data_IF_845817136699
#
_entry.id   IF_845817136699
#
_cell.length_a   1.000
_cell.length_b   1.000
_cell.length_c   1.000
_cell.angle_alpha   90.00
_cell.angle_beta   90.00
_cell.angle_gamma   90.00
#
_symmetry.space_group_name_H-M   'P 1'
#
loop_
_entity.id
_entity.type
_entity.pdbx_description
1 polymer ?
#
# COMPACT_ATOMS: atom_id res chain seq x y z
N UNK A 1 -25.04 -18.65 43.47
CA UNK A 1 -23.81 -17.73 43.41
C UNK A 1 -23.03 -18.37 42.69
N UNK A 2 -22.23 -18.22 41.26
CA UNK A 2 -21.11 -18.25 41.21
C UNK A 2 -20.13 -19.57 40.42
N UNK A 3 -20.89 -20.37 39.86
CA UNK A 3 -20.83 -21.15 38.74
C UNK A 3 -20.82 -21.45 37.69
N UNK A 4 -21.89 -20.46 36.98
CA UNK A 4 -21.88 -20.55 35.82
C UNK A 4 -21.79 -19.62 34.48
N UNK A 5 -20.85 -18.71 35.17
CA UNK A 5 -20.32 -17.75 34.25
C UNK A 5 -18.73 -18.10 33.72
N UNK A 6 -18.33 -19.33 33.95
CA UNK A 6 -16.51 -19.09 33.50
C UNK A 6 -16.39 -20.37 32.53
N UNK A 7 -17.52 -21.16 32.43
CA UNK A 7 -17.41 -22.26 31.32
C UNK A 7 -17.83 -21.34 29.43
N UNK A 8 -19.02 -20.40 29.61
CA UNK A 8 -19.93 -19.96 28.85
C UNK A 8 -18.38 -19.04 27.92
N UNK A 9 -17.66 -18.44 29.15
CA UNK A 9 -16.54 -17.38 28.35
C UNK A 9 -15.48 -18.06 27.45
N UNK A 10 -14.76 -19.08 27.96
CA UNK A 10 -13.99 -19.90 26.92
C UNK A 10 -13.81 -20.77 25.95
N UNK A 11 -15.27 -21.00 25.22
CA UNK A 11 -15.41 -21.77 24.08
C UNK A 11 -16.01 -21.15 22.99
N UNK A 12 -16.27 -19.72 23.63
CA UNK A 12 -16.45 -18.65 21.96
C UNK A 12 -14.84 -18.06 22.02
N UNK A 13 -13.68 -18.15 22.74
CA UNK A 13 -12.54 -18.02 22.54
C UNK A 13 -11.76 -18.50 21.64
N UNK A 14 -12.12 -19.77 21.79
CA UNK A 14 -11.36 -21.04 21.13
C UNK A 14 -11.80 -20.85 19.82
N UNK A 15 -13.22 -20.65 19.84
CA UNK A 15 -14.18 -21.02 18.56
C UNK A 15 -13.40 -19.82 17.29
N UNK A 16 -13.92 -18.50 18.50
CA UNK A 16 -13.32 -17.22 17.39
C UNK A 16 -11.51 -17.02 16.80
N UNK A 17 -10.92 -18.05 17.70
CA UNK A 17 -9.06 -18.08 17.33
C UNK A 17 -8.84 -18.88 16.28
N UNK A 18 -9.98 -20.29 16.43
CA UNK A 18 -10.03 -21.17 15.45
C UNK A 18 -10.54 -20.69 14.37
N UNK A 19 -11.84 -19.78 14.21
CA UNK A 19 -11.98 -19.03 12.76
C UNK A 19 -11.16 -18.00 12.13
N UNK A 20 -10.35 -17.38 12.88
CA UNK A 20 -9.27 -16.16 12.92
C UNK A 20 -8.22 -16.76 12.00
N UNK A 21 -7.70 -18.15 12.82
CA UNK A 21 -6.62 -19.03 12.05
C UNK A 21 -7.16 -19.32 10.87
N UNK A 22 -8.50 -20.18 10.18
CA UNK A 22 -8.18 -20.17 8.94
C UNK A 22 -9.17 -19.26 8.25
N UNK A 23 -9.99 -18.13 8.51
CA UNK A 23 -10.13 -16.93 7.48
C UNK A 23 -8.72 -15.88 7.66
N UNK A 24 -8.15 -15.42 8.49
CA UNK A 24 -7.05 -14.45 8.44
C UNK A 24 -8.02 -13.10 9.63
N UNK A 25 -7.47 -12.94 10.22
CA UNK A 25 -7.59 -11.49 11.10
C UNK A 25 -8.11 -10.35 9.70
N UNK A 26 -9.06 -9.73 10.24
CA UNK A 26 -9.59 -8.19 8.51
C UNK A 26 -8.19 -7.60 8.09
N UNK A 27 -7.07 -7.67 9.05
CA UNK A 27 -5.68 -7.30 8.71
C UNK A 27 -5.23 -7.20 7.74
N UNK A 28 -4.79 -8.90 8.11
CA UNK A 28 -4.45 -10.00 7.16
C UNK A 28 -5.46 -10.24 5.82
N UNK A 29 -6.94 -9.83 5.28
CA UNK A 29 -7.48 -9.86 4.58
C UNK A 29 -7.13 -8.25 3.89
N UNK A 30 -7.11 -7.24 4.35
CA UNK A 30 -6.63 -5.76 3.50
C UNK A 30 -5.34 -6.22 3.03
N UNK A 31 -4.73 -6.50 3.87
CA UNK A 31 -3.20 -6.52 3.22
C UNK A 31 -3.03 -7.37 2.22
N UNK A 32 -3.83 -8.71 2.04
CA UNK A 32 -3.72 -9.65 0.88
C UNK A 32 -3.93 -8.83 -0.34
N UNK A 33 -5.44 -8.28 -0.22
CA UNK A 33 -5.60 -7.48 -1.03
C UNK A 33 -4.71 -6.30 -1.87
N UNK A 34 -3.93 -5.43 -0.75
CA UNK A 34 -2.91 -4.51 -1.47
C UNK A 34 -2.03 -4.95 -2.57
N UNK A 35 -1.52 -6.63 -1.93
CA UNK A 35 -0.89 -7.27 -2.56
C UNK A 35 -0.58 -7.24 -4.19
N UNK A 36 -2.32 -6.94 -4.94
CA UNK A 36 -2.40 -7.22 -6.51
C UNK A 36 -1.11 -5.77 -6.84
N UNK A 37 -2.29 -4.59 -6.09
CA UNK A 37 -1.69 -3.11 -6.32
C UNK A 37 0.11 -3.00 -6.37
N UNK A 38 1.17 -3.95 -5.40
CA UNK A 38 2.24 -4.08 -5.39
C UNK A 38 2.90 -5.12 -6.50
N UNK A 39 1.89 -5.75 -6.79
CA UNK A 39 2.68 -6.36 -8.22
C UNK A 39 2.35 -6.04 -9.15
N UNK A 40 1.81 -5.15 -9.47
CA UNK A 40 1.63 -4.44 -10.62
C UNK A 40 2.21 -3.37 -10.56
N UNK A 41 2.94 -2.56 -9.40
CA UNK A 41 3.61 -1.79 -9.71
C UNK A 41 4.99 -1.86 -9.78
N UNK A 42 5.23 -3.48 -9.48
CA UNK A 42 6.51 -4.26 -9.51
C UNK A 42 6.90 -4.52 -10.96
N UNK A 43 5.52 -5.41 -11.52
CA UNK A 43 5.80 -5.51 -13.08
C UNK A 43 6.10 -3.88 -13.66
N UNK A 44 5.83 -2.73 -13.43
CA UNK A 44 6.11 -1.69 -14.08
C UNK A 44 7.30 -1.33 -14.02
N UNK A 45 8.01 -1.90 -12.83
CA UNK A 45 9.47 -1.00 -12.42
C UNK A 45 10.49 -1.22 -13.87
N UNK A 46 10.81 -2.54 -14.88
CA UNK A 46 11.76 -2.66 -15.77
C UNK A 46 11.19 -0.79 -16.73
N UNK A 47 9.82 -1.01 -17.11
CA UNK A 47 9.43 0.02 -18.15
C UNK A 47 9.65 1.72 -17.37
N UNK A 48 9.43 1.45 -16.40
CA UNK A 48 9.69 2.67 -15.53
C UNK A 48 11.63 3.41 -15.45
N UNK A 49 12.35 2.06 -15.27
CA UNK A 49 13.49 2.32 -14.90
C UNK A 49 14.19 2.66 -16.67
N UNK A 50 14.04 2.58 -17.96
CA UNK A 50 14.01 2.75 -19.49
C UNK A 50 13.80 4.03 -18.98
N UNK A 51 12.82 4.88 -18.78
CA UNK A 51 12.39 6.40 -18.95
C UNK A 51 13.93 7.43 -18.73
N UNK A 52 14.16 8.00 -19.96
CA UNK A 52 14.76 9.19 -19.48
C UNK A 52 14.03 10.33 -18.10
N UNK A 53 14.92 11.54 -17.68
CA UNK A 53 14.22 12.28 -16.34
C UNK A 53 13.34 13.08 -16.66
N UNK A 54 13.28 13.49 -18.40
CA UNK A 54 11.82 13.87 -18.92
C UNK A 54 10.77 13.34 -18.89
N UNK A 55 10.94 11.92 -19.49
CA UNK A 55 9.92 11.11 -19.49
C UNK A 55 9.02 10.80 -18.26
N UNK A 56 9.74 10.40 -17.42
CA UNK A 56 9.48 10.22 -15.75
C UNK A 56 8.73 11.23 -15.49
N UNK A 57 9.16 12.85 -15.19
CA UNK A 57 8.43 13.60 -15.18
C UNK A 57 7.19 14.00 -15.57
N UNK A 58 7.22 13.86 -16.94
CA UNK A 58 6.08 13.43 -17.98
C UNK A 58 5.05 12.73 -17.92
N UNK A 59 5.00 11.62 -16.97
CA UNK A 59 3.98 10.76 -16.80
C UNK A 59 3.00 11.63 -14.93
N UNK A 60 3.60 12.60 -14.64
CA UNK A 60 2.52 13.54 -13.67
C UNK A 60 1.43 14.21 -14.75
N UNK A 61 1.76 14.49 -16.08
CA UNK A 61 0.89 15.21 -16.93
C UNK A 61 -0.13 14.65 -17.54
N UNK A 62 0.58 13.05 -17.74
CA UNK A 62 -0.81 11.77 -18.05
C UNK A 62 -1.54 11.64 -17.51
N UNK A 63 -0.65 11.19 -15.99
CA UNK A 63 -1.72 11.31 -14.88
C UNK A 63 -3.16 12.46 -14.78
N UNK A 64 -1.85 13.30 -14.60
CA UNK A 64 -3.74 14.50 -14.63
C UNK A 64 -4.96 14.42 -15.94
N UNK A 65 -4.35 14.21 -16.56
CA UNK A 65 -4.95 13.96 -18.22
C UNK A 65 -5.69 13.19 -17.86
N UNK A 66 -5.36 11.66 -17.28
CA UNK A 66 -6.27 10.33 -16.88
C UNK A 66 -7.11 10.82 -16.17
N UNK A 67 -6.85 11.79 -14.84
CA UNK A 67 -7.86 12.28 -14.04
C UNK A 67 -9.34 12.92 -14.41
N UNK A 68 -8.58 14.00 -15.39
CA UNK A 68 -9.67 14.68 -16.28
C UNK A 68 -10.51 13.64 -17.28
N UNK A 69 -10.22 12.76 -17.57
CA UNK A 69 -10.79 11.73 -18.42
C UNK A 69 -11.67 10.89 -17.85
N UNK A 70 -11.67 10.88 -16.48
CA UNK A 70 -12.79 10.47 -15.61
C UNK A 70 -11.86 9.68 -14.74
N UNK A 71 -10.63 8.68 -14.71
CA UNK A 71 -9.73 7.77 -14.07
C UNK A 71 -9.62 7.88 -12.72
N UNK A 72 -9.65 6.85 -11.96
CA UNK A 72 -9.79 7.35 -10.39
C UNK A 72 -8.28 7.18 -9.96
N UNK A 73 -7.84 7.81 -8.59
CA UNK A 73 -6.61 7.48 -7.95
C UNK A 73 -6.16 6.19 -7.75
N UNK A 74 -7.12 5.25 -7.30
CA UNK A 74 -7.07 3.77 -7.05
C UNK A 74 -6.58 3.13 -8.56
N UNK A 75 -6.96 3.50 -9.71
CA UNK A 75 -6.83 3.17 -11.14
C UNK A 75 -5.09 3.50 -11.41
N UNK A 76 -4.48 4.64 -10.85
CA UNK A 76 -3.40 5.49 -11.13
C UNK A 76 -2.59 5.02 -10.20
N UNK A 77 -2.62 4.16 -9.19
CA UNK A 77 -2.07 3.95 -8.08
C UNK A 77 -1.09 3.02 -8.43
N UNK A 78 -1.00 2.03 -8.92
CA UNK A 78 0.11 1.26 -9.55
C UNK A 78 1.42 2.14 -10.03
N UNK A 79 0.48 2.64 -10.98
CA UNK A 79 1.50 3.51 -12.32
C UNK A 79 2.64 4.88 -11.54
N UNK A 80 1.38 5.41 -10.82
CA UNK A 80 2.04 6.55 -9.93
C UNK A 80 2.86 6.32 -8.70
N UNK A 81 2.79 4.96 -8.22
CA UNK A 81 3.75 4.68 -6.88
C UNK A 81 5.09 3.76 -7.78
N UNK A 82 5.12 2.86 -8.98
CA UNK A 82 6.11 2.45 -9.49
C UNK A 82 7.27 4.42 -10.28
N UNK A 83 6.68 5.15 -10.48
CA UNK A 83 6.86 6.52 -10.76
C UNK A 83 7.68 6.79 -9.58
N UNK A 84 6.80 7.58 -8.65
CA UNK A 84 7.88 7.34 -7.47
C UNK A 84 8.44 6.90 -6.51
N UNK A 85 8.92 5.54 -6.68
CA UNK A 85 9.53 4.82 -6.41
C UNK A 85 11.53 4.77 -7.40
N UNK A 86 11.34 5.15 -8.83
CA UNK A 86 12.01 5.10 -9.53
C UNK A 86 12.47 6.79 -8.94
N UNK A 87 12.10 7.93 -9.32
CA UNK A 87 12.82 9.11 -8.54
C UNK A 87 13.08 9.04 -7.24
N UNK A 88 12.24 8.43 -6.36
CA UNK A 88 13.18 8.01 -5.21
C UNK A 88 14.34 7.29 -5.19
N UNK A 89 14.58 6.26 -6.18
CA UNK A 89 15.92 5.92 -6.61
C UNK A 89 17.20 6.39 -7.03
N UNK A 90 16.44 7.74 -8.19
CA UNK A 90 17.61 8.38 -8.81
C UNK A 90 18.02 9.51 -7.76
N UNK A 91 17.09 9.86 -7.12
CA UNK A 91 17.19 11.49 -6.04
C UNK A 91 17.98 11.30 -4.74
N UNK A 92 17.67 10.09 -3.93
CA UNK A 92 18.10 9.68 -2.91
C UNK A 92 18.69 8.27 -2.60
N UNK A 93 19.08 7.79 -4.01
CA UNK A 93 19.49 6.33 -3.83
C UNK A 93 18.72 5.25 -3.37
N UNK A 94 17.50 5.71 -2.91
CA UNK A 94 16.59 4.49 -2.09
C UNK A 94 15.55 4.24 -2.95
N UNK A 95 15.29 2.84 -3.50
CA UNK A 95 14.10 1.90 -3.70
C UNK A 95 12.91 1.86 -2.70
N UNK A 96 12.01 1.80 -3.06
CA UNK A 96 10.95 1.71 -2.02
C UNK A 96 10.69 0.14 -1.73
N UNK A 97 10.78 -0.84 -0.98
CA UNK A 97 10.46 -1.87 -0.51
C UNK A 97 9.62 -2.02 -0.72
N UNK A 98 8.69 -3.40 -0.95
CA UNK A 98 6.99 -3.38 -1.01
C UNK A 98 6.37 -3.16 0.09
N UNK A 99 6.79 -3.77 1.37
CA UNK A 99 6.52 -3.62 2.70
C UNK A 99 5.73 -1.71 2.77
N UNK A 100 6.29 -0.81 2.07
CA UNK A 100 6.34 0.46 1.96
C UNK A 100 5.60 0.63 0.98
N UNK A 101 5.46 0.29 0.11
CA UNK A 101 4.04 0.09 -0.89
C UNK A 101 3.19 0.04 -0.75
N UNK A 102 3.02 -1.68 0.59
CA UNK A 102 1.79 -1.56 1.36
C UNK A 102 1.74 -0.81 2.19
N UNK A 103 2.09 -0.11 2.77
CA UNK A 103 2.23 1.54 4.08
C UNK A 103 1.66 2.70 3.36
N UNK A 104 2.06 2.78 1.81
CA UNK A 104 1.62 3.99 1.27
C UNK A 104 0.35 3.88 0.84
N UNK A 105 -0.28 2.76 0.50
CA UNK A 105 -1.34 2.23 0.48
C UNK A 105 -2.25 2.48 0.82
N UNK A 106 -2.33 1.81 2.83
CA UNK A 106 -2.95 2.01 3.43
C UNK A 106 -2.82 3.58 4.23
N UNK A 107 -1.85 4.61 3.79
CA UNK A 107 -2.00 5.93 4.27
C UNK A 107 -3.15 6.53 2.63
N UNK A 108 -2.96 6.13 1.58
CA UNK A 108 -3.78 6.42 0.56
C UNK A 108 -5.50 6.34 0.89
N UNK A 109 -5.81 4.58 1.64
CA UNK A 109 -7.16 4.29 2.42
C UNK A 109 -7.36 5.22 3.37
N UNK A 110 -6.70 6.15 3.75
CA UNK A 110 -6.82 6.89 4.99
C UNK A 110 -6.19 6.44 6.54
N UNK A 111 -6.20 5.15 6.19
CA UNK A 111 -5.52 4.25 7.67
C UNK A 111 -4.15 4.63 8.18
N UNK A 112 -4.23 4.29 9.15
CA UNK A 112 -2.90 4.31 10.11
C UNK A 112 -1.70 2.80 10.02
N UNK A 113 -0.57 3.45 9.18
CA UNK A 113 0.27 2.40 8.46
C UNK A 113 1.33 2.39 10.00
N UNK A 114 0.89 1.06 10.62
CA UNK A 114 2.04 1.18 11.32
C UNK A 114 3.31 0.26 11.12
N UNK A 115 4.41 0.65 11.59
CA UNK A 115 5.53 0.46 11.04
C UNK A 115 6.52 0.47 12.08
N UNK A 116 7.95 -0.09 11.71
CA UNK A 116 8.77 -0.40 13.07
C UNK A 116 9.55 0.69 12.67
N UNK A 117 10.64 1.76 13.65
CA UNK A 117 11.09 2.55 13.39
C UNK A 117 12.34 2.36 12.37
N UNK A 118 12.76 2.85 11.65
CA UNK A 118 13.93 2.17 10.18
C UNK A 118 12.94 1.81 9.23
N UNK A 119 12.25 1.10 8.80
CA UNK A 119 11.73 1.30 7.95
C UNK A 119 11.04 2.35 6.95
N UNK A 120 11.54 3.06 7.32
CA UNK A 120 11.43 4.20 6.17
C UNK A 120 10.33 5.09 6.10
N UNK A 121 9.46 5.36 6.86
CA UNK A 121 8.15 6.01 7.00
C UNK A 121 8.17 7.30 6.40
N UNK A 122 9.12 8.04 6.34
CA UNK A 122 9.15 9.14 5.72
C UNK A 122 9.14 9.27 4.40
N UNK A 123 9.91 8.50 3.97
CA UNK A 123 9.84 7.89 2.33
C UNK A 123 8.61 7.48 1.84
N UNK A 124 7.99 6.31 2.76
CA UNK A 124 6.58 5.87 2.39
C UNK A 124 5.89 7.47 2.19
N UNK A 125 5.93 8.20 2.54
CA UNK A 125 4.65 8.98 3.06
C UNK A 125 4.51 9.87 1.83
N UNK A 126 5.95 9.70 0.55
CA UNK A 126 5.75 10.32 -0.45
C UNK A 126 5.21 10.03 -1.62
N UNK A 127 4.94 8.55 -1.14
CA UNK A 127 3.86 7.64 -2.14
C UNK A 127 2.39 8.10 -2.37
N UNK A 128 1.82 8.08 -1.33
CA UNK A 128 0.37 8.36 -1.13
C UNK A 128 0.33 10.32 -1.07
N UNK A 129 1.20 11.25 -0.74
CA UNK A 129 1.46 12.51 -1.13
C UNK A 129 1.06 13.00 -2.54
N UNK A 130 2.41 12.12 -3.15
CA UNK A 130 2.23 12.40 -5.08
C UNK A 130 0.73 11.99 -5.54
N UNK A 131 0.50 11.01 -5.05
CA UNK A 131 -0.78 10.51 -5.82
C UNK A 131 -1.99 11.54 -5.34
N UNK A 132 -2.31 11.60 -4.51
CA UNK A 132 -3.31 12.23 -3.77
C UNK A 132 -3.32 14.10 -4.05
N UNK A 133 -2.08 14.27 -4.54
CA UNK A 133 -1.76 15.45 -5.23
C UNK A 133 -1.64 15.55 -6.59
N UNK A 134 -2.15 14.42 -7.17
CA UNK A 134 -2.34 14.67 -8.86
C UNK A 134 -3.54 15.57 -9.03
#
# INVERSE_FOLDING_TARGET
>A
MLVGKAVFRSTGHALRQLLTRVFGSRNERLVRGYARAVRAANQLEPQIQELGDEALRARTEEFRQRLKAGATLDELLPEAFAVVREAARRTLQMRHFDVQLIGGIVLHKGMISEMRTGEGKTLVATLPAYLNAL
#
